data_IF_923795008098
#
_entry.id   IF_923795008098
#
_cell.length_a   1.000
_cell.length_b   1.000
_cell.length_c   1.000
_cell.angle_alpha   90.00
_cell.angle_beta   90.00
_cell.angle_gamma   90.00
#
_symmetry.space_group_name_H-M   'P 1'
#
loop_
_entity.id
_entity.type
_entity.pdbx_description
1 polymer ?
#
# COMPACT_ATOMS: atom_id res chain seq x y z
N UNK A 1 -28.80 12.33 16.79
CA UNK A 1 -29.50 11.55 15.55
C UNK A 1 -27.94 10.73 15.29
N UNK A 2 -28.99 8.84 15.13
CA UNK A 2 -27.57 8.02 14.54
C UNK A 2 -27.53 9.07 13.12
N UNK A 3 -26.14 9.10 12.78
CA UNK A 3 -25.50 9.88 11.86
C UNK A 3 -25.45 8.60 10.68
N UNK A 4 -26.00 9.06 9.42
CA UNK A 4 -25.69 7.92 8.50
C UNK A 4 -24.20 7.76 8.06
N UNK A 5 -23.77 7.00 8.35
CA UNK A 5 -21.94 6.92 8.09
C UNK A 5 -22.44 6.46 6.69
N UNK A 6 -21.42 7.00 5.90
CA UNK A 6 -21.60 6.33 4.97
C UNK A 6 -20.56 4.85 4.81
N UNK A 7 -21.12 3.60 4.08
CA UNK A 7 -20.44 2.05 4.24
C UNK A 7 -20.77 1.84 3.29
N UNK A 8 -19.63 0.80 2.88
CA UNK A 8 -19.40 0.14 2.00
C UNK A 8 -19.73 -1.61 2.12
N UNK A 9 -21.08 -1.98 1.28
CA UNK A 9 -21.23 -3.48 1.44
C UNK A 9 -20.40 -4.24 0.57
N UNK A 10 -20.01 -5.50 0.79
CA UNK A 10 -18.93 -6.21 0.34
C UNK A 10 -19.76 -7.42 0.45
N UNK A 11 -19.92 -8.29 -0.75
CA UNK A 11 -20.25 -9.45 -0.99
C UNK A 11 -19.35 -10.83 -0.81
N UNK A 12 -19.05 -11.31 -0.05
CA UNK A 12 -17.92 -12.62 0.13
C UNK A 12 -18.24 -13.38 -0.82
N UNK A 13 -19.26 -13.91 -1.60
CA UNK A 13 -19.82 -14.92 -2.71
C UNK A 13 -19.96 -14.50 -3.97
N UNK A 14 -19.83 -13.03 -4.16
CA UNK A 14 -19.07 -12.42 -5.45
C UNK A 14 -17.43 -12.46 -5.73
N UNK A 15 -16.86 -11.85 -4.66
CA UNK A 15 -15.29 -12.02 -4.92
C UNK A 15 -15.09 -13.59 -4.90
N UNK A 16 -15.70 -14.40 -4.26
CA UNK A 16 -15.21 -16.18 -4.21
C UNK A 16 -15.48 -16.22 -5.63
N UNK A 17 -16.51 -15.61 -6.42
CA UNK A 17 -16.75 -16.06 -7.88
C UNK A 17 -16.02 -15.47 -9.12
N UNK A 18 -15.64 -14.37 -8.90
CA UNK A 18 -14.58 -13.59 -9.87
C UNK A 18 -13.69 -14.26 -9.20
N UNK A 19 -12.61 -14.70 -8.17
CA UNK A 19 -11.53 -15.60 -7.98
C UNK A 19 -11.50 -17.25 -8.82
N UNK A 20 -12.70 -17.40 -8.69
CA UNK A 20 -12.92 -19.23 -9.46
C UNK A 20 -12.94 -18.30 -11.42
N UNK A 21 -13.64 -17.66 -11.30
CA UNK A 21 -13.86 -17.62 -13.19
C UNK A 21 -12.37 -16.91 -13.85
N UNK A 22 -11.34 -16.55 -12.77
CA UNK A 22 -9.91 -15.85 -13.19
C UNK A 22 -9.11 -17.23 -12.60
N UNK A 23 -9.48 -17.81 -11.74
CA UNK A 23 -8.19 -19.12 -11.62
C UNK A 23 -8.47 -19.96 -12.85
N UNK A 24 -10.02 -20.78 -13.53
CA UNK A 24 -9.78 -21.28 -14.47
C UNK A 24 -9.37 -20.69 -15.57
N UNK A 25 -9.63 -19.67 -15.90
CA UNK A 25 -9.13 -18.45 -17.48
C UNK A 25 -8.13 -18.62 -17.51
N UNK A 26 -6.89 -18.41 -16.66
CA UNK A 26 -5.39 -18.77 -16.47
C UNK A 26 -5.36 -19.98 -16.11
N UNK A 27 -6.27 -20.74 -15.64
CA UNK A 27 -5.29 -21.81 -15.16
C UNK A 27 -5.27 -22.89 -16.94
N UNK A 28 -6.42 -22.46 -17.68
CA UNK A 28 -6.32 -22.61 -19.12
C UNK A 28 -5.13 -22.61 -19.74
N UNK A 29 -4.10 -21.51 -19.43
CA UNK A 29 -3.07 -21.34 -19.99
C UNK A 29 -1.43 -21.40 -19.07
N UNK A 30 -1.89 -22.76 -18.16
CA UNK A 30 -1.09 -22.96 -16.93
C UNK A 30 -0.42 -21.87 -16.39
N UNK A 31 -1.50 -21.03 -16.11
CA UNK A 31 -0.86 -19.70 -15.12
C UNK A 31 -1.81 -20.21 -13.87
N UNK A 32 -0.59 -19.92 -12.47
CA UNK A 32 -1.26 -20.33 -11.64
C UNK A 32 -1.42 -18.58 -10.71
N UNK A 33 -2.82 -18.20 -10.19
CA UNK A 33 -3.06 -17.28 -9.29
C UNK A 33 -2.54 -16.82 -7.87
N UNK A 34 -2.13 -15.87 -7.60
CA UNK A 34 -2.08 -15.34 -6.16
C UNK A 34 -2.97 -14.10 -5.67
N UNK A 35 -3.58 -14.78 -4.72
CA UNK A 35 -4.65 -12.97 -4.78
C UNK A 35 -4.05 -12.08 -3.29
N UNK A 36 -4.04 -10.74 -3.87
CA UNK A 36 -3.64 -9.74 -3.14
C UNK A 36 -4.38 -9.14 -2.00
N UNK A 37 -4.19 -9.32 -0.70
CA UNK A 37 -5.57 -8.56 0.25
C UNK A 37 -5.12 -7.36 0.45
N UNK A 38 -3.69 -6.73 0.05
CA UNK A 38 -3.59 -5.54 0.31
C UNK A 38 -4.78 -4.06 0.38
N UNK A 39 -5.85 -4.27 -0.80
CA UNK A 39 -6.92 -3.33 -0.70
C UNK A 39 -7.77 -3.30 0.40
N UNK A 40 -8.14 -4.97 0.80
CA UNK A 40 -8.79 -5.29 1.62
C UNK A 40 -8.68 -4.94 3.37
N UNK A 41 -7.92 -4.44 3.40
CA UNK A 41 -6.70 -4.19 4.38
C UNK A 41 -6.79 -5.97 5.10
N UNK A 42 -5.81 -6.95 4.35
CA UNK A 42 -5.83 -8.51 4.80
C UNK A 42 -6.87 -8.82 5.57
N UNK A 43 -7.71 -8.80 5.32
CA UNK A 43 -9.01 -8.95 5.85
C UNK A 43 -9.28 -10.37 5.23
N UNK A 44 -9.71 -11.21 6.82
CA UNK A 44 -9.42 -12.76 6.63
C UNK A 44 -10.54 -13.46 5.30
N UNK A 45 -12.14 -12.60 6.26
CA UNK A 45 -12.89 -13.27 5.20
C UNK A 45 -12.53 -13.40 3.84
N UNK A 46 -12.12 -12.16 3.45
CA UNK A 46 -12.05 -11.80 1.67
C UNK A 46 -10.99 -12.94 1.28
N UNK A 47 -9.76 -13.05 1.81
CA UNK A 47 -8.95 -13.87 1.61
C UNK A 47 -9.48 -15.40 1.33
N UNK A 48 -9.89 -15.67 2.35
CA UNK A 48 -10.72 -16.77 2.80
C UNK A 48 -11.52 -17.20 0.91
N UNK A 49 -12.77 -16.09 1.22
CA UNK A 49 -13.34 -16.60 -0.05
C UNK A 49 -12.70 -16.52 -1.62
N UNK A 50 -11.67 -15.68 -1.62
CA UNK A 50 -10.58 -16.47 -3.06
C UNK A 50 -9.87 -17.35 -2.62
N UNK A 51 -9.86 -17.85 -1.73
CA UNK A 51 -9.31 -19.30 -1.75
C UNK A 51 -10.14 -20.38 -1.73
N UNK A 52 -11.48 -19.92 -1.27
CA UNK A 52 -12.77 -20.91 -1.62
C UNK A 52 -13.31 -20.37 -3.35
N UNK A 53 -12.41 -19.40 -4.04
CA UNK A 53 -12.17 -19.30 -5.11
C UNK A 53 -11.17 -20.24 -6.26
N UNK A 54 -10.26 -20.91 -5.49
CA UNK A 54 -9.17 -21.40 -6.07
C UNK A 54 -7.80 -20.75 -6.69
N UNK A 55 -7.56 -19.21 -5.55
CA UNK A 55 -6.69 -18.66 -5.48
C UNK A 55 -5.75 -19.82 -4.40
N UNK A 56 -4.37 -19.88 -5.13
CA UNK A 56 -3.11 -21.04 -4.14
C UNK A 56 -2.73 -20.36 -3.13
N UNK A 57 -2.47 -18.82 -3.44
CA UNK A 57 -1.36 -18.32 -2.26
C UNK A 57 -2.18 -16.49 -2.00
N UNK A 58 -1.76 -16.67 -1.26
CA UNK A 58 -2.15 -15.03 -0.52
C UNK A 58 -1.28 -14.16 -0.73
N UNK A 59 -0.63 -13.00 -1.10
CA UNK A 59 0.03 -12.01 -1.00
C UNK A 59 -0.27 -11.53 -0.06
N UNK A 60 0.21 -10.35 1.32
CA UNK A 60 -0.36 -9.11 1.46
C UNK A 60 1.12 -8.51 1.52
N UNK A 61 0.80 -6.79 2.22
CA UNK A 61 1.41 -6.00 1.77
C UNK A 61 2.11 -5.70 3.28
N UNK A 62 1.30 -5.97 4.45
CA UNK A 62 1.77 -5.53 5.65
C UNK A 62 2.31 -6.02 6.35
N UNK A 63 3.57 -5.82 6.94
CA UNK A 63 5.23 -6.11 7.98
C UNK A 63 4.79 -6.74 8.82
N UNK A 64 3.59 -7.01 9.40
CA UNK A 64 3.15 -7.63 10.70
C UNK A 64 2.61 -8.98 10.02
N UNK A 65 2.30 -9.07 8.85
CA UNK A 65 1.85 -10.80 7.85
C UNK A 65 3.24 -10.97 6.82
N UNK A 66 4.26 -10.59 6.96
CA UNK A 66 5.55 -10.55 6.10
C UNK A 66 6.93 -10.56 6.68
N UNK A 67 7.80 -11.87 6.51
CA UNK A 67 9.13 -11.72 6.34
C UNK A 67 10.15 -11.15 5.46
N UNK A 68 10.57 -9.44 5.98
CA UNK A 68 11.38 -8.99 4.99
C UNK A 68 12.09 -9.56 3.86
N UNK A 69 12.60 -9.14 3.11
CA UNK A 69 13.39 -9.43 1.98
C UNK A 69 13.77 -7.74 1.06
N UNK A 70 15.08 -7.51 1.30
CA UNK A 70 15.53 -6.90 -0.09
C UNK A 70 15.15 -6.84 -1.65
N UNK A 71 15.23 -5.42 -2.16
CA UNK A 71 14.39 -5.76 -3.84
C UNK A 71 14.94 -4.36 -4.65
N UNK A 72 15.31 -4.58 -5.47
CA UNK A 72 15.98 -3.81 -6.27
C UNK A 72 14.91 -2.59 -6.90
N UNK A 73 15.83 -1.67 -7.21
CA UNK A 73 15.01 0.30 -7.73
C UNK A 73 14.25 -0.38 -9.14
N UNK A 74 14.27 -0.90 -9.68
CA UNK A 74 13.61 -1.29 -11.15
C UNK A 74 13.17 -2.98 -11.35
N UNK A 75 12.45 -3.35 -11.35
CA UNK A 75 11.70 -4.75 -11.29
C UNK A 75 12.18 -5.67 -12.42
N UNK A 76 12.81 -6.79 -11.95
CA UNK A 76 13.22 -7.67 -13.59
C UNK A 76 12.21 -8.12 -13.67
N UNK A 77 12.75 -8.20 -15.38
CA UNK A 77 11.82 -8.78 -16.19
C UNK A 77 10.98 -7.37 -17.51
N UNK A 78 10.23 -7.86 -17.86
CA UNK A 78 9.38 -7.42 -18.68
C UNK A 78 8.15 -6.22 -18.03
N UNK A 79 8.06 -5.06 -18.13
CA UNK A 79 6.99 -3.88 -17.41
C UNK A 79 5.65 -4.63 -18.12
N UNK A 80 4.76 -4.96 -17.39
CA UNK A 80 3.62 -5.20 -17.82
C UNK A 80 2.38 -3.75 -17.34
N UNK A 81 1.12 -3.91 -17.91
CA UNK A 81 -0.11 -2.58 -17.76
C UNK A 81 -0.33 -2.77 -16.09
N UNK A 82 -0.52 -1.67 -14.91
CA UNK A 82 -1.00 -1.26 -13.56
C UNK A 82 -2.47 -1.84 -13.64
N UNK A 83 -2.94 -2.23 -12.80
CA UNK A 83 -4.73 -2.28 -12.21
C UNK A 83 -5.17 -0.90 -13.01
N UNK A 84 -4.60 -0.15 -13.48
CA UNK A 84 -5.17 1.17 -14.33
C UNK A 84 -5.59 1.32 -15.56
N UNK A 85 -4.78 -0.15 -16.35
CA UNK A 85 -4.23 0.02 -17.33
C UNK A 85 -3.08 0.80 -18.18
N UNK A 86 -1.84 1.51 -17.09
CA UNK A 86 -1.04 2.35 -17.12
C UNK A 86 0.11 1.02 -17.56
N UNK A 87 1.16 1.72 -18.66
CA UNK A 87 2.39 1.21 -18.26
C UNK A 87 3.32 2.01 -17.44
N UNK A 88 3.60 1.42 -16.17
CA UNK A 88 4.69 2.28 -15.20
C UNK A 88 6.15 2.48 -15.83
N UNK A 89 6.82 3.73 -15.79
CA UNK A 89 7.96 3.80 -16.04
C UNK A 89 8.92 4.52 -14.93
N UNK A 90 9.64 3.82 -14.79
CA UNK A 90 10.67 4.19 -13.43
C UNK A 90 12.05 4.84 -13.67
N UNK A 91 12.17 6.03 -13.47
CA UNK A 91 13.09 6.38 -13.40
C UNK A 91 14.49 6.18 -12.84
N UNK A 92 15.42 5.80 -13.55
CA UNK A 92 17.07 5.39 -13.15
C UNK A 92 17.25 6.52 -12.66
N UNK A 93 17.75 6.78 -11.16
CA UNK A 93 18.66 7.52 -10.51
C UNK A 93 19.85 7.53 -10.40
N UNK A 94 20.46 6.11 -10.71
CA UNK A 94 21.19 5.75 -9.94
C UNK A 94 21.22 5.35 -8.36
N UNK A 95 22.06 5.45 -7.53
CA UNK A 95 22.39 5.56 -6.17
C UNK A 95 22.01 6.37 -5.77
N UNK A 96 20.67 6.61 -5.15
CA UNK A 96 20.35 7.43 -4.07
C UNK A 96 20.03 6.66 -2.93
N UNK A 97 19.94 7.38 -1.60
CA UNK A 97 20.16 7.15 -0.57
C UNK A 97 18.21 7.58 -0.22
N UNK A 98 17.81 6.46 -0.28
CA UNK A 98 15.95 6.80 0.00
C UNK A 98 15.60 6.20 0.91
N UNK A 99 14.66 6.57 1.39
CA UNK A 99 13.97 6.20 2.89
C UNK A 99 12.75 5.39 2.61
N UNK A 100 11.88 4.46 3.21
CA UNK A 100 10.80 3.78 3.05
C UNK A 100 10.27 4.16 4.40
N UNK A 101 9.01 4.70 4.27
CA UNK A 101 8.91 5.13 5.86
C UNK A 101 7.14 4.51 5.83
N UNK A 102 6.62 3.90 7.00
CA UNK A 102 5.21 2.97 6.97
C UNK A 102 4.46 4.12 7.54
N UNK A 103 4.06 4.82 6.12
CA UNK A 103 3.31 6.10 5.87
C UNK A 103 2.62 6.30 4.80
N UNK A 104 1.21 6.26 4.19
CA UNK A 104 1.32 5.93 2.69
C UNK A 104 -0.25 6.77 3.01
N UNK A 105 -1.12 6.72 1.36
CA UNK A 105 -2.44 7.15 1.14
C UNK A 105 -3.47 6.71 2.21
N UNK A 106 -3.26 5.47 2.56
CA UNK A 106 -4.44 4.57 3.43
C UNK A 106 -3.97 5.86 4.58
N UNK A 107 -2.79 5.95 5.10
CA UNK A 107 -3.17 6.93 6.72
C UNK A 107 -3.18 8.38 6.39
N UNK A 108 -3.43 8.83 5.03
CA UNK A 108 -3.24 10.51 5.32
C UNK A 108 -2.78 10.59 3.96
N UNK A 109 -3.73 12.28 3.91
CA UNK A 109 -3.25 12.31 2.30
C UNK A 109 -1.87 13.36 1.96
N UNK A 110 -1.09 12.76 0.85
CA UNK A 110 0.37 12.82 0.69
C UNK A 110 0.59 13.90 0.46
N UNK A 111 0.05 14.92 -0.63
CA UNK A 111 -0.32 15.67 -1.17
C UNK A 111 0.01 17.37 -0.06
N UNK A 112 -0.48 16.50 1.16
CA UNK A 112 -0.71 17.73 2.35
C UNK A 112 0.67 17.72 3.35
N UNK A 113 1.60 16.84 3.23
CA UNK A 113 2.87 16.58 3.71
C UNK A 113 4.00 17.24 3.88
N UNK A 114 4.59 18.14 4.21
CA UNK A 114 5.77 18.66 4.33
C UNK A 114 6.86 18.22 5.31
N UNK A 115 7.77 17.41 4.79
CA UNK A 115 8.67 16.86 5.99
C UNK A 115 9.57 18.34 6.74
N UNK A 116 10.00 18.08 7.97
CA UNK A 116 10.64 19.06 9.04
C UNK A 116 11.97 18.84 8.21
N UNK A 117 12.89 18.77 7.74
CA UNK A 117 14.24 18.57 7.57
C UNK A 117 14.25 18.26 5.87
N UNK A 118 15.95 18.70 5.43
CA UNK A 118 16.12 18.41 4.27
C UNK A 118 15.38 16.93 3.61
N UNK A 119 14.34 16.58 2.99
CA UNK A 119 13.59 15.32 2.77
C UNK A 119 12.89 16.02 1.36
N UNK A 120 12.82 14.79 0.34
CA UNK A 120 11.82 15.24 -0.80
C UNK A 120 10.88 13.97 -0.60
N UNK A 121 9.70 14.25 -1.14
CA UNK A 121 8.59 13.27 -1.48
C UNK A 121 8.81 12.58 -2.00
N UNK A 122 9.32 11.63 -3.29
CA UNK A 122 9.46 11.24 -4.30
C UNK A 122 8.11 9.92 -4.71
N UNK A 123 7.43 9.92 -3.82
CA UNK A 123 6.61 9.65 -4.00
C UNK A 123 5.49 8.41 -2.95
N UNK A 124 4.16 7.76 -2.88
CA UNK A 124 3.60 6.97 -2.56
C UNK A 124 2.97 6.26 -2.43
N UNK A 125 2.75 4.72 -2.10
CA UNK A 125 2.31 3.60 -2.70
C UNK A 125 0.59 4.13 -1.54
N UNK A 126 -0.40 3.08 -1.33
CA UNK A 126 -1.48 2.88 0.13
C UNK A 126 -0.53 2.88 1.35
N UNK A 127 0.69 2.37 1.46
CA UNK A 127 1.07 1.71 2.92
C UNK A 127 2.51 2.85 3.39
N UNK A 128 3.13 2.58 2.10
CA UNK A 128 4.53 3.64 2.71
C UNK A 128 4.62 4.83 1.18
N UNK A 129 5.23 5.65 2.11
CA UNK A 129 6.18 6.44 1.42
C UNK A 129 7.29 6.45 1.30
N UNK A 130 8.20 6.99 0.16
CA UNK A 130 9.04 6.81 -0.42
C UNK A 130 10.07 8.54 -0.34
N UNK A 131 10.90 8.77 0.72
CA UNK A 131 11.54 10.21 0.65
C UNK A 131 13.29 9.66 0.22
N UNK A 132 13.48 11.18 -0.82
CA UNK A 132 14.58 11.25 -0.92
C UNK A 132 15.38 12.03 0.29
N UNK A 133 16.35 11.28 0.91
CA UNK A 133 17.48 11.44 1.95
C UNK A 133 18.58 11.71 2.09
N UNK A 134 19.24 11.99 0.27
CA UNK A 134 20.65 12.08 -0.30
C UNK A 134 20.98 13.20 0.58
N UNK A 135 20.28 13.89 0.99
CA UNK A 135 21.03 15.59 2.06
C UNK A 135 20.97 15.65 3.47
N UNK A 136 20.66 14.43 3.71
CA UNK A 136 19.71 13.97 5.15
C UNK A 136 20.41 12.40 5.71
N UNK A 137 21.58 12.27 6.55
CA UNK A 137 21.60 11.34 7.56
C UNK A 137 20.52 10.49 7.91
N UNK A 138 19.81 10.13 7.02
CA UNK A 138 18.74 9.63 8.04
C UNK A 138 18.89 8.07 8.03
N UNK A 139 18.82 7.72 9.55
CA UNK A 139 19.00 5.70 9.91
C UNK A 139 17.92 5.37 9.75
N UNK A 140 17.81 4.22 9.34
CA UNK A 140 16.74 2.85 10.15
C UNK A 140 16.40 3.08 11.43
N UNK A 141 15.27 3.37 11.83
CA UNK A 141 14.59 3.46 13.11
C UNK A 141 14.37 4.96 13.83
N UNK A 142 15.35 5.89 13.21
CA UNK A 142 15.00 7.21 13.45
C UNK A 142 13.57 7.98 12.78
N UNK A 143 12.73 8.41 13.52
CA UNK A 143 11.39 9.28 13.27
C UNK A 143 11.38 10.58 12.36
N UNK A 144 10.57 10.29 11.32
CA UNK A 144 10.66 11.73 10.59
C UNK A 144 9.26 12.37 11.01
N UNK A 145 9.68 13.37 11.11
CA UNK A 145 8.40 14.59 11.46
C UNK A 145 7.84 15.44 10.04
N UNK A 146 6.50 15.40 10.19
CA UNK A 146 5.59 15.69 8.78
C UNK A 146 5.13 17.33 9.52
N UNK A 147 4.63 18.39 8.47
CA UNK A 147 3.87 19.10 8.73
C UNK A 147 2.93 19.00 7.92
N UNK A 148 1.51 18.91 8.55
CA UNK A 148 0.26 18.59 8.03
C UNK A 148 -0.25 20.43 7.54
N UNK A 149 -1.25 20.01 6.16
CA UNK A 149 -1.93 21.19 6.02
C UNK A 149 -3.29 20.54 6.54
N UNK A 150 -4.33 21.33 6.12
CA UNK A 150 -5.75 21.01 6.74
C UNK A 150 -6.22 19.45 6.46
N UNK A 151 -6.22 19.47 5.20
CA UNK A 151 -6.63 17.79 4.37
C UNK A 151 -5.80 16.74 4.85
N UNK A 152 -4.93 16.74 5.45
CA UNK A 152 -3.57 16.05 5.64
C UNK A 152 -3.94 15.71 7.15
N UNK A 153 -4.33 16.82 8.38
CA UNK A 153 -4.63 16.90 9.42
C UNK A 153 -6.13 15.94 9.92
N UNK A 154 -7.18 16.67 8.89
CA UNK A 154 -8.66 15.97 8.81
C UNK A 154 -8.30 14.13 8.79
N UNK A 155 -7.99 13.70 7.66
CA UNK A 155 -7.48 12.58 7.39
C UNK A 155 -6.56 11.75 8.42
N UNK A 156 -5.54 12.51 8.86
CA UNK A 156 -4.82 11.80 9.80
C UNK A 156 -5.60 11.72 11.16
N UNK A 157 -6.76 12.79 11.83
CA UNK A 157 -7.07 12.79 12.76
C UNK A 157 -8.55 11.54 12.95
N UNK A 158 -9.08 11.59 11.67
CA UNK A 158 -10.14 10.71 11.76
C UNK A 158 -9.67 9.17 11.23
N UNK A 159 -9.11 9.35 10.78
CA UNK A 159 -8.03 6.92 11.01
C UNK A 159 -7.85 7.02 12.36
N UNK A 160 -8.88 5.46 11.99
CA UNK A 160 -8.39 4.88 13.36
C UNK A 160 -7.21 4.04 13.43
N UNK A 161 -6.15 4.16 12.52
CA UNK A 161 -4.81 3.40 11.91
C UNK A 161 -3.74 4.41 12.75
N UNK A 162 -4.32 5.27 12.68
CA UNK A 162 -3.20 6.63 13.46
C UNK A 162 -3.09 6.73 15.04
N UNK A 163 -2.00 6.50 15.59
CA UNK A 163 -1.88 6.72 17.08
C UNK A 163 -2.08 7.84 17.36
N UNK A 164 -3.07 8.88 18.21
CA UNK A 164 -2.66 10.24 18.74
C UNK A 164 -2.06 10.31 20.23
N UNK A 165 -1.18 11.60 20.14
CA UNK A 165 -0.35 11.41 20.88
C UNK A 165 0.07 13.22 21.07
N UNK A 166 -0.90 13.58 22.13
CA UNK A 166 -0.63 14.78 22.83
C UNK A 166 0.53 15.25 23.57
N UNK A 167 1.48 16.54 23.12
CA UNK A 167 2.41 16.38 23.92
C UNK A 167 1.81 18.12 24.29
N UNK A 168 2.55 18.33 25.50
CA UNK A 168 2.34 19.72 26.23
C UNK A 168 3.47 20.57 26.10
#
# INVERSE_FOLDING_TARGET
>A
MPGFMPRIEITLSQIQYNARMLCELYGEQGISLMGVSKAVLGEPLIAEAMIRGGVKFIADSRLENIQSKVKPSVPFGEIGRDAFGNIPVFKNCGTHQRAIIALGKQDTLISGLSPDRDLEILGSSSDHLVLDSQKSDLKVGVGVNFNLDYGSLLSAMTSPFIKKQFIN
#
